data_IF_210417630462
#
_entry.id   IF_210417630462
#
_cell.length_a   1.000
_cell.length_b   1.000
_cell.length_c   1.000
_cell.angle_alpha   90.00
_cell.angle_beta   90.00
_cell.angle_gamma   90.00
#
_symmetry.space_group_name_H-M   'P 1'
#
loop_
_entity.id
_entity.type
_entity.pdbx_description
1 polymer ?
#
# COMPACT_ATOMS: atom_id res chain seq x y z
N UNK A 1 8.12 -6.14 26.73
CA UNK A 1 8.39 -7.12 25.91
C UNK A 1 7.90 -7.58 24.30
N UNK A 2 7.99 -8.00 23.45
CA UNK A 2 7.58 -8.43 22.02
C UNK A 2 7.47 -9.83 21.87
N UNK A 3 6.57 -10.31 21.50
CA UNK A 3 6.11 -11.75 20.50
C UNK A 3 6.37 -11.51 19.31
N UNK A 4 7.20 -12.52 18.97
CA UNK A 4 8.10 -13.14 18.03
C UNK A 4 7.00 -14.15 17.33
N UNK A 5 6.57 -13.86 16.35
CA UNK A 5 4.62 -15.16 15.80
C UNK A 5 5.19 -15.60 14.91
N UNK A 6 5.62 -17.27 15.02
CA UNK A 6 5.80 -17.51 13.55
C UNK A 6 4.76 -19.22 13.36
N UNK A 7 4.01 -18.80 12.44
CA UNK A 7 3.21 -19.58 12.25
C UNK A 7 4.17 -20.71 10.74
N UNK A 8 3.96 -21.60 11.24
CA UNK A 8 4.73 -22.95 10.16
C UNK A 8 4.01 -24.43 9.76
N UNK A 9 3.99 -24.28 8.55
CA UNK A 9 3.45 -25.67 7.49
C UNK A 9 4.54 -26.57 7.25
N UNK A 10 5.70 -25.90 6.93
CA UNK A 10 7.13 -26.91 6.33
C UNK A 10 8.31 -26.12 7.02
N UNK A 11 8.59 -26.60 8.72
CA UNK A 11 9.34 -26.14 9.68
C UNK A 11 11.10 -26.67 8.78
N UNK A 12 11.34 -26.84 7.54
CA UNK A 12 12.79 -27.40 7.32
C UNK A 12 13.61 -25.95 7.23
N UNK A 13 13.54 -24.91 7.37
CA UNK A 13 13.86 -23.79 7.79
C UNK A 13 14.09 -22.93 9.24
N UNK A 14 13.73 -23.67 10.57
CA UNK A 14 12.71 -23.42 11.63
C UNK A 14 14.30 -23.19 12.44
N UNK A 15 14.97 -24.38 12.19
CA UNK A 15 15.95 -24.33 12.97
C UNK A 15 16.85 -22.61 12.75
N UNK A 16 16.90 -22.06 11.26
CA UNK A 16 17.48 -21.09 11.68
C UNK A 16 17.10 -20.03 11.53
N UNK A 17 15.82 -19.98 11.96
CA UNK A 17 15.32 -18.71 12.48
C UNK A 17 15.43 -18.88 14.11
N UNK A 18 15.60 -20.55 14.49
CA UNK A 18 15.71 -20.51 15.72
C UNK A 18 17.08 -19.47 16.19
N UNK A 19 17.92 -20.09 15.27
CA UNK A 19 19.49 -19.44 15.88
C UNK A 19 19.68 -18.19 15.52
N UNK A 20 19.02 -17.51 14.62
CA UNK A 20 19.09 -15.90 14.49
C UNK A 20 17.72 -15.69 15.50
N UNK A 21 17.18 -15.71 16.28
CA UNK A 21 16.38 -15.25 17.59
C UNK A 21 17.38 -15.31 18.52
N UNK A 22 17.88 -16.58 18.47
CA UNK A 22 18.23 -17.23 19.79
C UNK A 22 19.58 -15.91 20.04
N UNK A 23 19.78 -15.50 19.12
CA UNK A 23 21.20 -14.48 18.83
C UNK A 23 21.24 -13.36 18.62
N UNK A 24 19.90 -12.91 19.39
CA UNK A 24 19.64 -11.45 19.66
C UNK A 24 19.94 -10.65 20.36
N UNK A 25 20.56 -9.60 20.41
CA UNK A 25 21.24 -8.55 21.53
C UNK A 25 20.28 -8.49 22.64
N UNK A 26 19.03 -7.76 22.64
CA UNK A 26 18.25 -8.09 23.10
C UNK A 26 17.48 -9.19 23.59
N UNK A 27 17.17 -9.65 24.95
CA UNK A 27 16.51 -10.76 25.28
C UNK A 27 14.73 -10.42 25.88
N UNK A 28 14.55 -9.17 25.49
CA UNK A 28 13.08 -8.44 25.84
C UNK A 28 12.10 -9.50 25.13
N UNK A 29 11.97 -10.37 24.25
CA UNK A 29 10.81 -11.53 24.25
C UNK A 29 10.69 -12.40 24.27
N UNK A 30 9.38 -12.94 23.87
CA UNK A 30 9.34 -14.40 23.50
C UNK A 30 9.14 -14.72 22.57
N UNK A 31 9.23 -16.34 21.79
CA UNK A 31 9.00 -16.77 20.51
C UNK A 31 7.58 -17.89 20.28
N UNK A 32 6.88 -17.30 19.70
CA UNK A 32 5.66 -17.71 19.99
C UNK A 32 5.48 -18.90 18.19
N UNK A 33 5.77 -20.32 18.28
CA UNK A 33 5.88 -20.91 17.68
C UNK A 33 4.41 -21.53 16.80
N UNK A 34 3.84 -21.57 16.19
CA UNK A 34 2.41 -22.36 15.75
C UNK A 34 2.42 -22.95 14.61
N UNK A 35 2.68 -24.45 15.12
CA UNK A 35 2.28 -25.50 13.86
C UNK A 35 1.12 -25.55 13.37
N UNK A 36 0.97 -25.86 12.62
CA UNK A 36 -0.41 -26.27 11.62
C UNK A 36 -0.03 -27.36 10.78
N UNK A 37 -1.11 -27.73 10.18
CA UNK A 37 -1.09 -29.02 9.30
C UNK A 37 -0.15 -29.99 9.30
N UNK A 38 -0.17 -30.55 10.66
CA UNK A 38 0.78 -31.42 11.00
C UNK A 38 2.03 -31.17 10.88
N UNK A 39 2.75 -30.04 10.80
CA UNK A 39 4.29 -29.47 10.53
C UNK A 39 4.62 -30.43 12.29
N UNK A 40 5.61 -31.10 12.31
CA UNK A 40 6.68 -31.45 13.39
C UNK A 40 7.67 -30.66 13.76
N UNK A 41 7.65 -29.91 14.63
CA UNK A 41 8.49 -28.74 15.59
C UNK A 41 9.14 -29.58 16.73
N UNK A 42 9.60 -30.96 16.87
CA UNK A 42 9.76 -31.60 18.34
C UNK A 42 11.37 -31.40 18.60
N UNK A 43 11.69 -31.36 17.24
CA UNK A 43 13.03 -31.06 17.06
C UNK A 43 14.02 -29.61 17.34
N UNK A 44 12.68 -28.46 18.38
CA UNK A 44 13.04 -27.00 18.60
C UNK A 44 13.69 -27.79 19.87
N UNK A 45 14.79 -26.84 20.43
CA UNK A 45 14.77 -26.88 21.50
C UNK A 45 13.66 -26.50 22.79
N UNK A 46 14.06 -26.89 24.01
CA UNK A 46 12.71 -26.60 24.88
C UNK A 46 13.20 -25.32 26.16
N UNK A 47 13.26 -24.09 25.85
CA UNK A 47 13.92 -22.54 25.99
C UNK A 47 12.62 -21.67 26.48
N UNK A 48 12.56 -21.37 28.12
CA UNK A 48 11.64 -20.52 28.41
C UNK A 48 11.11 -19.58 27.88
N UNK A 49 11.66 -18.69 26.55
CA UNK A 49 11.73 -18.01 25.75
C UNK A 49 10.58 -18.32 24.35
N UNK A 50 10.18 -19.65 24.63
CA UNK A 50 10.03 -20.45 23.60
C UNK A 50 8.59 -21.33 23.85
N UNK A 51 7.43 -20.49 23.08
CA UNK A 51 6.00 -21.14 22.95
C UNK A 51 5.61 -21.51 22.22
N UNK A 52 5.15 -23.09 22.25
CA UNK A 52 4.78 -24.11 20.91
C UNK A 52 3.17 -24.04 20.90
N UNK A 53 2.92 -23.81 19.85
CA UNK A 53 0.76 -23.79 20.31
C UNK A 53 0.38 -24.31 19.21
N UNK A 54 0.00 -25.58 18.69
CA UNK A 54 -0.18 -25.59 17.92
C UNK A 54 -1.70 -25.54 17.31
N UNK A 55 -1.80 -24.95 16.17
CA UNK A 55 -3.11 -25.12 15.33
C UNK A 55 -3.62 -26.55 14.84
N UNK A 56 -4.66 -26.72 15.15
CA UNK A 56 -5.31 -28.08 15.59
C UNK A 56 -6.38 -27.92 14.17
N UNK A 57 -6.97 -27.15 13.60
CA UNK A 57 -7.80 -27.06 12.76
C UNK A 57 -7.10 -27.10 11.50
N UNK A 58 -7.85 -28.28 10.36
CA UNK A 58 -7.07 -28.83 9.14
C UNK A 58 -7.38 -27.24 8.17
N UNK A 59 -6.92 -26.05 7.61
CA UNK A 59 -6.98 -24.96 7.42
C UNK A 59 -6.18 -24.36 6.30
N UNK A 60 -6.59 -24.42 5.19
CA UNK A 60 -5.76 -23.88 3.96
C UNK A 60 -5.63 -21.75 3.97
N UNK A 61 -6.39 -21.35 4.93
CA UNK A 61 -6.84 -19.65 4.93
C UNK A 61 -5.88 -19.54 5.65
N UNK A 62 -4.55 -18.98 4.74
CA UNK A 62 -3.16 -18.24 6.12
C UNK A 62 -3.88 -17.50 6.99
N UNK A 63 -5.28 -16.65 6.76
CA UNK A 63 -5.43 -15.34 7.18
C UNK A 63 -6.00 -16.17 8.85
N UNK A 64 -7.02 -17.04 8.87
CA UNK A 64 -7.15 -17.53 9.64
C UNK A 64 -5.95 -18.14 10.66
N UNK A 65 -4.68 -18.69 10.16
CA UNK A 65 -3.60 -19.83 11.12
C UNK A 65 -2.65 -18.29 11.72
N UNK A 66 -2.45 -17.35 10.36
CA UNK A 66 -2.32 -16.26 11.48
C UNK A 66 -3.23 -15.00 12.41
N UNK A 67 -4.37 -15.01 12.26
CA UNK A 67 -5.28 -14.28 13.17
C UNK A 67 -5.08 -15.32 14.46
N UNK A 68 -5.08 -16.75 14.60
CA UNK A 68 -4.92 -17.62 15.93
C UNK A 68 -3.51 -17.33 16.54
N UNK A 69 -2.94 -17.45 15.64
CA UNK A 69 -1.15 -17.10 15.66
C UNK A 69 -0.84 -16.06 16.67
N UNK A 70 -1.16 -14.83 16.27
CA UNK A 70 -1.09 -13.23 17.06
C UNK A 70 -1.70 -13.29 17.77
N UNK A 71 -3.09 -13.95 17.86
CA UNK A 71 -3.67 -14.42 19.71
C UNK A 71 -2.84 -14.92 20.43
N UNK A 72 -2.15 -15.41 20.26
CA UNK A 72 -0.90 -16.75 21.25
C UNK A 72 -0.11 -15.43 22.24
N UNK A 73 0.75 -14.45 21.39
CA UNK A 73 1.57 -13.88 22.11
C UNK A 73 0.89 -13.32 23.20
N UNK A 74 1.92 -12.85 24.60
CA UNK A 74 1.81 -12.07 25.42
C UNK A 74 2.27 -10.73 25.49
N UNK A 75 3.30 -10.71 24.87
CA UNK A 75 3.73 -9.23 24.51
C UNK A 75 3.10 -7.97 23.95
N UNK A 76 3.47 -6.81 24.65
CA UNK A 76 2.19 -5.50 24.25
C UNK A 76 2.40 -5.41 22.86
N UNK A 77 3.56 -6.11 21.89
CA UNK A 77 3.88 -5.57 20.70
C UNK A 77 4.13 -6.77 19.78
N UNK A 78 3.51 -7.11 18.36
CA UNK A 78 3.59 -8.52 18.08
C UNK A 78 3.76 -8.48 16.58
N UNK A 79 5.24 -9.42 16.81
CA UNK A 79 5.98 -8.96 15.34
C UNK A 79 5.88 -10.53 14.50
N UNK A 80 5.86 -10.09 13.27
CA UNK A 80 5.43 -11.19 12.14
C UNK A 80 7.02 -11.66 11.77
N UNK A 81 6.83 -13.11 11.99
CA UNK A 81 8.54 -13.49 11.39
C UNK A 81 8.10 -15.16 10.75
N UNK A 82 8.49 -14.55 9.46
CA UNK A 82 8.11 -16.18 8.97
C UNK A 82 9.67 -17.39 8.65
N UNK A 83 8.94 -18.60 8.86
CA UNK A 83 9.34 -19.81 9.30
C UNK A 83 10.77 -20.20 8.65
N UNK A 84 11.15 -19.67 7.32
CA UNK A 84 12.17 -19.53 6.85
C UNK A 84 12.48 -18.39 6.28
N UNK A 85 12.87 -17.49 7.22
CA UNK A 85 13.39 -15.92 6.93
C UNK A 85 14.53 -15.57 8.34
N UNK A 86 15.43 -15.08 8.94
CA UNK A 86 16.05 -14.64 9.42
C UNK A 86 15.99 -13.39 9.81
N UNK A 87 16.10 -13.20 11.66
CA UNK A 87 16.41 -11.88 11.94
C UNK A 87 17.74 -11.20 12.09
N UNK A 88 17.77 -10.05 11.80
CA UNK A 88 19.21 -9.40 12.31
C UNK A 88 19.55 -9.32 13.84
N UNK A 89 20.63 -9.56 13.91
CA UNK A 89 21.58 -9.80 15.46
C UNK A 89 20.36 -8.69 16.38
N UNK A 90 20.46 -7.39 15.84
CA UNK A 90 19.68 -6.45 16.95
C UNK A 90 18.23 -5.77 16.45
N UNK A 91 17.48 -6.74 15.68
CA UNK A 91 16.09 -6.64 15.34
C UNK A 91 15.56 -6.36 16.18
N UNK A 92 15.43 -6.75 17.72
CA UNK A 92 14.42 -6.52 18.62
C UNK A 92 15.04 -5.59 19.21
N UNK A 93 16.35 -5.46 19.40
CA UNK A 93 17.04 -3.98 20.17
C UNK A 93 16.34 -2.69 19.60
N UNK A 94 16.20 -2.55 17.96
CA UNK A 94 15.68 -1.28 17.55
C UNK A 94 14.34 -1.75 17.14
N UNK A 95 13.51 -2.68 17.27
CA UNK A 95 12.22 -2.70 17.54
C UNK A 95 12.26 -1.77 18.75
N UNK A 96 12.33 -2.45 20.13
CA UNK A 96 11.99 -1.66 21.25
C UNK A 96 12.37 -0.47 21.42
N UNK A 97 13.63 0.50 20.89
CA UNK A 97 14.19 1.32 20.73
C UNK A 97 12.88 2.11 20.09
N UNK A 98 12.41 1.76 18.59
CA UNK A 98 11.13 2.95 17.93
C UNK A 98 9.91 2.67 18.82
N UNK A 99 9.73 1.85 19.43
CA UNK A 99 8.64 2.19 20.24
C UNK A 99 8.52 2.69 21.52
N UNK A 100 9.77 2.65 22.02
CA UNK A 100 9.72 3.68 22.96
C UNK A 100 10.19 5.20 22.73
N UNK A 101 10.87 5.39 21.32
CA UNK A 101 10.90 6.96 20.33
C UNK A 101 9.58 7.16 20.31
N UNK A 102 8.74 6.33 20.03
CA UNK A 102 7.43 6.80 19.20
C UNK A 102 6.32 5.92 19.82
N UNK A 103 5.99 6.77 20.95
CA UNK A 103 5.08 5.91 21.82
C UNK A 103 3.19 6.36 21.28
N UNK A 104 3.23 6.96 20.17
CA UNK A 104 2.20 7.24 19.45
C UNK A 104 2.26 6.61 18.11
N UNK A 105 3.13 5.49 17.90
CA UNK A 105 3.12 4.72 16.54
C UNK A 105 1.71 3.20 17.24
N UNK A 106 1.14 2.78 16.42
CA UNK A 106 0.71 1.50 16.38
C UNK A 106 1.33 0.28 15.31
N UNK A 107 2.20 0.52 14.75
CA UNK A 107 2.95 -0.08 13.75
C UNK A 107 4.24 0.08 13.09
N UNK A 108 5.24 -0.77 13.40
CA UNK A 108 6.36 -0.42 13.33
C UNK A 108 6.71 -1.56 11.62
N UNK A 109 7.33 -0.96 10.93
CA UNK A 109 8.78 -1.99 10.01
C UNK A 109 9.88 -1.65 9.72
N UNK A 110 10.54 -2.19 9.15
CA UNK A 110 11.88 -1.61 8.88
C UNK A 110 12.23 -1.94 7.20
N UNK A 111 13.48 -1.84 6.47
CA UNK A 111 13.95 -2.38 5.52
C UNK A 111 13.85 -4.30 5.85
N UNK A 112 13.91 -4.28 4.65
CA UNK A 112 14.73 -6.02 4.20
C UNK A 112 15.98 -6.38 3.17
N UNK A 113 16.04 -7.32 4.02
CA UNK A 113 17.36 -8.12 2.74
C UNK A 113 16.95 -9.33 1.93
N UNK A 114 16.52 -8.71 0.65
CA UNK A 114 16.10 -9.74 0.11
C UNK A 114 17.62 -10.88 -0.66
N UNK A 115 17.57 -11.96 -0.12
CA UNK A 115 18.49 -12.76 -0.78
C UNK A 115 17.70 -14.11 -1.17
N UNK A 116 18.70 -14.60 -2.46
CA UNK A 116 18.30 -15.72 -3.42
C UNK A 116 19.00 -17.18 -2.87
N UNK A 117 18.97 -18.24 -3.38
CA UNK A 117 19.15 -19.49 -2.62
C UNK A 117 20.79 -19.81 -2.79
N UNK A 118 21.48 -18.66 -3.39
CA UNK A 118 23.17 -18.65 -3.33
C UNK A 118 23.29 -17.34 -2.48
N UNK A 119 22.87 -17.00 -1.67
CA UNK A 119 22.71 -15.28 -0.71
C UNK A 119 23.27 -14.48 -1.66
N UNK A 120 22.81 -14.13 -3.23
CA UNK A 120 23.17 -13.14 -3.41
C UNK A 120 21.86 -11.81 -3.08
N UNK A 121 21.75 -10.47 -3.41
CA UNK A 121 20.96 -9.55 -3.34
C UNK A 121 20.39 -9.41 -4.94
N UNK A 122 18.60 -9.58 -3.99
CA UNK A 122 18.24 -9.63 -5.49
C UNK A 122 17.20 -7.86 -5.23
N UNK A 123 17.61 -6.70 -6.28
CA UNK A 123 17.39 -5.73 -6.13
C UNK A 123 16.45 -5.61 -6.85
N UNK A 124 14.60 -4.84 -6.17
CA UNK A 124 13.82 -4.60 -7.41
C UNK A 124 14.00 -4.09 -8.35
N UNK A 125 13.07 -3.49 -9.08
CA UNK A 125 13.48 -2.68 -10.42
C UNK A 125 13.67 -1.59 -10.12
N UNK A 126 14.58 -0.85 -10.63
CA UNK A 126 14.39 0.92 -10.26
C UNK A 126 13.48 1.85 -11.31
N UNK A 127 13.13 1.07 -12.29
CA UNK A 127 11.99 1.43 -13.16
C UNK A 127 10.64 1.44 -12.48
N UNK A 128 10.57 0.81 -11.23
CA UNK A 128 9.49 1.13 -10.52
C UNK A 128 9.10 1.58 -9.47
N UNK A 129 10.78 2.80 -9.31
CA UNK A 129 11.02 3.53 -8.08
C UNK A 129 11.67 3.04 -7.23
N UNK A 130 11.98 2.02 -7.17
CA UNK A 130 12.44 1.35 -6.25
C UNK A 130 14.25 1.58 -5.73
N UNK A 131 14.83 2.28 -4.80
CA UNK A 131 15.88 2.78 -4.54
C UNK A 131 16.67 1.61 -3.56
N UNK A 132 17.94 1.75 -3.80
CA UNK A 132 18.89 0.93 -3.10
C UNK A 132 20.23 1.54 -2.48
N UNK A 133 20.61 0.34 -1.28
CA UNK A 133 21.79 1.33 -0.61
C UNK A 133 22.67 0.14 -0.20
N UNK A 134 23.83 0.27 0.11
CA UNK A 134 24.94 -0.74 0.40
C UNK A 134 24.78 -1.15 2.00
N UNK A 135 24.73 -2.30 2.26
CA UNK A 135 24.74 -2.51 3.60
C UNK A 135 25.83 -3.89 3.93
N UNK A 136 27.16 -3.66 5.03
CA UNK A 136 28.12 -4.69 5.26
C UNK A 136 26.95 -5.53 6.39
N UNK A 137 27.56 -7.06 5.95
CA UNK A 137 26.93 -8.06 7.13
C UNK A 137 27.77 -9.00 6.61
N UNK A 138 27.96 -9.63 7.60
CA UNK A 138 29.20 -10.98 8.09
C UNK A 138 30.06 -10.99 6.91
N UNK A 139 30.50 -9.56 6.70
CA UNK A 139 31.79 -9.63 6.18
C UNK A 139 31.92 -9.90 4.73
N UNK A 140 30.07 -9.49 3.85
CA UNK A 140 29.71 -8.99 2.68
C UNK A 140 29.24 -8.19 2.56
N UNK A 141 28.92 -7.47 1.48
CA UNK A 141 28.21 -6.47 0.96
C UNK A 141 26.71 -6.88 0.08
N UNK A 142 25.95 -5.89 0.97
CA UNK A 142 24.46 -6.75 0.29
C UNK A 142 23.88 -4.95 -0.40
N UNK A 143 23.25 -5.17 -1.65
CA UNK A 143 22.32 -4.41 -2.01
C UNK A 143 20.94 -4.70 -1.55
N UNK A 144 20.19 -3.34 -0.40
CA UNK A 144 19.14 -3.35 0.31
C UNK A 144 18.12 -2.73 -0.71
N UNK A 145 16.86 -3.12 -0.55
CA UNK A 145 15.73 -2.48 -1.34
C UNK A 145 15.17 -1.27 -0.07
N UNK A 146 15.65 0.15 -0.12
CA UNK A 146 14.92 0.96 0.79
C UNK A 146 13.52 0.83 0.88
N UNK A 147 12.95 0.34 2.19
CA UNK A 147 11.21 0.31 2.01
C UNK A 147 10.80 1.68 1.33
N UNK A 148 9.51 2.19 0.96
CA UNK A 148 9.04 3.06 0.68
C UNK A 148 8.40 3.75 1.70
N UNK A 149 8.41 4.96 2.13
CA UNK A 149 7.76 5.29 3.05
C UNK A 149 6.43 5.24 3.14
N UNK A 150 5.58 5.29 4.49
CA UNK A 150 4.22 4.73 4.69
C UNK A 150 3.75 6.00 4.08
N UNK A 151 2.42 5.61 2.66
CA UNK A 151 2.18 6.36 1.97
C UNK A 151 0.89 5.73 1.14
N UNK A 152 -0.83 6.41 1.49
CA UNK A 152 -1.88 5.84 0.69
C UNK A 152 -0.88 5.23 -0.94
N UNK A 153 0.08 5.59 -1.27
CA UNK A 153 0.88 4.99 -3.04
C UNK A 153 1.45 3.60 -2.38
N UNK A 154 1.77 3.30 -1.32
CA UNK A 154 2.96 2.64 -1.40
C UNK A 154 1.61 1.64 -0.62
N UNK A 155 1.31 1.65 0.51
CA UNK A 155 0.44 0.63 1.02
C UNK A 155 -0.65 0.22 0.07
N UNK A 156 -1.36 0.81 -0.38
CA UNK A 156 -2.42 0.29 -1.02
C UNK A 156 -2.13 -0.71 -1.96
N UNK A 157 -0.70 -0.97 -2.00
CA UNK A 157 -0.36 -2.10 -2.93
C UNK A 157 1.07 -3.14 -2.93
N UNK A 158 0.63 -4.50 -2.77
CA UNK A 158 1.74 -5.39 -1.75
C UNK A 158 3.14 -5.37 -2.58
N UNK A 159 3.20 -5.00 -4.00
CA UNK A 159 4.59 -4.85 -4.24
C UNK A 159 5.29 -3.77 -3.60
N UNK A 160 4.32 -2.23 -2.94
CA UNK A 160 5.02 -1.49 -2.66
C UNK A 160 5.25 -1.18 -0.81
N UNK A 161 4.41 -1.91 -0.43
CA UNK A 161 3.92 -1.62 0.66
C UNK A 161 5.24 -2.35 1.75
N UNK A 162 5.00 -1.86 3.07
CA UNK A 162 5.89 -2.36 3.99
C UNK A 162 6.05 -3.66 3.76
N UNK A 163 7.36 -4.59 3.82
CA UNK A 163 7.69 -5.44 3.99
C UNK A 163 7.90 -6.32 5.33
N UNK A 164 9.21 -7.11 5.90
CA UNK A 164 9.05 -7.62 7.06
C UNK A 164 10.28 -6.71 7.17
N UNK A 165 10.58 -6.65 8.85
CA UNK A 165 9.90 -7.04 9.90
C UNK A 165 8.45 -6.13 9.91
N UNK A 166 7.64 -6.49 9.99
CA UNK A 166 6.06 -6.27 10.24
C UNK A 166 6.16 -6.33 12.32
N UNK A 167 5.69 -5.61 13.03
CA UNK A 167 5.10 -5.57 14.20
C UNK A 167 3.79 -4.67 14.21
N UNK A 168 3.12 -5.08 15.15
CA UNK A 168 1.96 -4.71 15.39
C UNK A 168 1.89 -4.11 17.30
N UNK A 169 1.62 -2.68 17.74
CA UNK A 169 0.64 -2.60 18.89
C UNK A 169 -0.25 -3.87 19.19
N UNK A 170 -0.05 -4.39 20.02
CA UNK A 170 -1.44 -5.81 20.63
C UNK A 170 -2.68 -4.80 20.96
N UNK A 171 -3.10 -4.60 21.43
CA UNK A 171 -4.32 -3.42 21.39
C UNK A 171 -4.81 -3.12 20.86
N UNK A 172 -4.15 -2.14 19.53
CA UNK A 172 -4.25 -1.59 18.31
C UNK A 172 -4.66 -2.94 16.90
N UNK A 173 -3.72 -4.30 17.11
CA UNK A 173 -4.13 -5.29 16.27
C UNK A 173 -5.31 -6.10 16.83
N UNK A 174 -5.94 -6.03 17.96
CA UNK A 174 -6.95 -6.37 18.19
C UNK A 174 -8.74 -5.61 18.33
N UNK A 175 -8.27 -4.52 18.61
CA UNK A 175 -9.34 -3.34 17.44
C UNK A 175 -9.36 -3.71 16.11
N UNK A 176 -8.39 -3.53 15.92
CA UNK A 176 -8.77 -4.13 14.05
C UNK A 176 -9.37 -5.50 13.72
N UNK A 177 -9.34 -6.19 14.69
CA UNK A 177 -9.88 -8.02 14.62
C UNK A 177 -8.77 -8.55 14.17
N UNK A 178 -7.61 -8.35 13.94
CA UNK A 178 -6.41 -8.82 13.59
C UNK A 178 -6.24 -9.44 11.54
N UNK A 179 -5.92 -9.94 11.49
CA UNK A 179 -5.74 -10.89 9.89
C UNK A 179 -7.25 -11.17 9.92
N UNK A 180 -7.25 -11.44 8.53
CA UNK A 180 -9.18 -11.67 8.09
C UNK A 180 -8.85 -13.20 7.87
N UNK A 181 -9.56 -13.55 8.52
CA UNK A 181 -9.62 -15.38 8.83
C UNK A 181 -10.46 -15.70 7.39
N UNK A 182 -10.88 -15.20 6.66
CA UNK A 182 -11.14 -15.72 4.90
C UNK A 182 -10.45 -15.34 3.86
N UNK A 183 -9.15 -14.93 4.26
CA UNK A 183 -8.39 -14.75 3.15
C UNK A 183 -7.37 -15.89 2.81
N UNK A 184 -7.09 -16.43 1.62
CA UNK A 184 -6.08 -17.56 1.65
C UNK A 184 -4.96 -17.32 1.26
N UNK A 185 -4.81 -15.87 0.60
CA UNK A 185 -3.41 -15.15 0.40
C UNK A 185 -3.75 -13.24 0.95
N UNK A 186 -2.84 -12.48 0.66
CA UNK A 186 -3.21 -11.08 1.50
C UNK A 186 -3.81 -10.31 2.29
N UNK A 187 -3.77 -11.53 3.19
CA UNK A 187 -4.00 -11.24 4.85
C UNK A 187 -3.65 -10.08 5.32
N UNK A 188 -2.07 -10.18 5.27
CA UNK A 188 -1.09 -9.19 5.68
C UNK A 188 -1.88 -7.63 5.15
N UNK A 189 -1.45 -7.62 3.56
CA UNK A 189 -1.96 -6.80 2.60
C UNK A 189 -3.18 -5.92 3.30
N UNK A 190 -4.47 -6.98 3.37
CA UNK A 190 -5.59 -6.29 3.50
C UNK A 190 -5.54 -5.63 4.93
N UNK A 191 -5.24 -6.16 6.38
CA UNK A 191 -4.23 -6.07 7.34
C UNK A 191 -3.66 -4.52 7.39
N UNK A 192 -2.69 -4.63 6.24
CA UNK A 192 -1.89 -3.37 6.50
C UNK A 192 -2.21 -2.00 5.80
N UNK A 193 -3.69 -2.27 5.27
CA UNK A 193 -4.65 -1.69 4.79
C UNK A 193 -5.46 -0.76 5.74
N UNK A 194 -6.13 -1.74 6.24
CA UNK A 194 -6.77 -1.60 7.72
C UNK A 194 -6.11 -0.64 9.17
N UNK A 195 -4.73 -0.75 8.75
CA UNK A 195 -3.20 -0.59 9.75
C UNK A 195 -2.98 1.38 9.15
N UNK A 196 -2.79 1.07 8.09
CA UNK A 196 -2.88 2.54 7.68
C UNK A 196 -4.05 3.54 7.62
N UNK A 197 -5.36 3.28 7.90
CA UNK A 197 -6.71 3.74 7.44
C UNK A 197 -6.68 4.20 9.20
N UNK A 198 -6.54 3.17 10.50
CA UNK A 198 -6.85 3.59 11.50
C UNK A 198 -5.82 3.75 12.65
N UNK A 199 -4.62 3.85 12.27
CA UNK A 199 -3.14 3.63 12.72
C UNK A 199 -2.30 4.50 12.71
N UNK A 200 -0.98 4.84 13.37
CA UNK A 200 0.03 5.28 12.94
C UNK A 200 1.19 4.47 12.41
N UNK A 201 1.68 4.62 11.38
CA UNK A 201 3.19 3.29 10.70
C UNK A 201 4.37 4.16 10.76
N UNK A 202 5.19 3.69 11.39
CA UNK A 202 6.68 4.08 11.69
C UNK A 202 7.61 2.89 11.16
N UNK A 203 8.69 4.13 10.38
CA UNK A 203 9.40 2.81 9.63
C UNK A 203 11.37 3.04 10.14
N UNK A 204 11.55 1.82 10.75
CA UNK A 204 13.19 1.91 11.05
C UNK A 204 14.18 1.77 9.69
N UNK A 205 14.50 3.31 9.39
CA UNK A 205 15.44 3.19 8.38
C UNK A 205 16.85 2.35 7.95
N UNK A 206 16.84 0.80 8.72
CA UNK A 206 17.68 0.21 8.54
C UNK A 206 17.47 -0.98 8.09
N UNK A 207 18.22 -2.48 8.31
CA UNK A 207 17.85 -3.67 8.30
C UNK A 207 17.72 -4.02 8.80
N UNK A 208 16.15 -4.96 9.55
CA UNK A 208 16.11 -5.63 10.46
C UNK A 208 15.89 -6.91 10.05
N UNK A 209 15.63 -7.73 8.68
CA UNK A 209 15.12 -9.20 8.53
C UNK A 209 15.71 -9.54 7.53
N UNK A 210 16.22 -10.52 7.05
CA UNK A 210 16.76 -11.32 5.81
C UNK A 210 15.87 -12.20 5.08
N UNK A 211 15.11 -11.62 4.50
CA UNK A 211 14.08 -12.53 3.49
C UNK A 211 14.54 -13.63 2.17
N UNK A 212 14.71 -14.65 2.38
CA UNK A 212 15.04 -15.81 1.26
C UNK A 212 14.16 -16.13 1.05
N UNK A 213 14.62 -15.44 -0.33
CA UNK A 213 13.62 -16.26 -1.67
C UNK A 213 14.04 -17.30 -2.24
N UNK A 214 13.08 -18.16 -1.46
CA UNK A 214 13.25 -19.48 -2.54
C UNK A 214 12.53 -19.12 -3.68
N UNK A 215 12.84 -20.25 -4.83
CA UNK A 215 12.10 -20.04 -6.10
C UNK A 215 10.82 -20.67 -6.13
N UNK A 216 10.81 -21.39 -4.48
CA UNK A 216 9.35 -22.06 -4.52
C UNK A 216 8.27 -21.11 -3.85
N UNK A 217 9.06 -19.45 -3.17
CA UNK A 217 7.93 -18.96 -2.53
C UNK A 217 6.79 -18.46 -3.58
N UNK A 218 6.77 -18.55 -4.54
CA UNK A 218 6.01 -18.38 -5.79
C UNK A 218 4.83 -19.57 -5.81
N UNK A 219 5.21 -20.52 -5.17
CA UNK A 219 3.72 -21.64 -5.78
C UNK A 219 2.50 -20.95 -4.95
N UNK A 220 1.89 -20.30 -5.07
CA UNK A 220 0.88 -20.03 -5.37
C UNK A 220 0.78 -20.47 -6.95
N UNK A 221 -0.58 -21.56 -6.85
CA UNK A 221 -0.14 -22.16 -8.23
C UNK A 221 -0.81 -20.83 -9.27
N UNK A 222 -0.59 -20.99 -10.31
CA UNK A 222 -1.04 -19.62 -11.47
C UNK A 222 -1.77 -19.18 -11.47
N UNK A 223 -3.15 -19.78 -10.60
CA UNK A 223 -4.20 -19.46 -10.09
C UNK A 223 -4.21 -18.57 -9.26
N UNK A 224 -3.73 -18.93 -8.32
CA UNK A 224 -3.00 -18.07 -6.95
C UNK A 224 -2.21 -16.71 -7.40
N UNK A 225 -1.73 -16.73 -7.94
CA UNK A 225 -0.79 -15.86 -8.62
C UNK A 225 -1.46 -14.40 -8.97
N UNK A 226 -2.92 -15.22 -10.46
CA UNK A 226 -3.70 -14.19 -10.76
C UNK A 226 -4.08 -13.76 -9.91
N UNK A 227 -4.74 -14.93 -9.16
CA UNK A 227 -5.51 -13.99 -7.79
C UNK A 227 -5.34 -12.97 -7.41
N UNK A 228 -4.15 -13.10 -6.83
CA UNK A 228 -3.47 -12.15 -5.76
C UNK A 228 -3.34 -10.59 -6.50
N UNK A 229 -2.77 -10.52 -7.56
CA UNK A 229 -2.75 -9.94 -8.94
C UNK A 229 -4.04 -8.87 -8.89
N UNK A 230 -4.96 -9.60 -9.01
CA UNK A 230 -6.55 -9.25 -8.98
C UNK A 230 -7.45 -8.47 -7.78
N UNK A 231 -6.71 -9.34 -6.90
CA UNK A 231 -7.74 -9.36 -5.59
C UNK A 231 -6.35 -7.96 -4.53
N UNK A 232 -5.14 -8.11 -5.11
CA UNK A 232 -4.65 -6.84 -4.91
C UNK A 232 -5.71 -5.45 -4.74
N UNK A 233 -5.60 -5.22 -6.26
CA UNK A 233 -6.37 -4.10 -6.74
C UNK A 233 -7.53 -4.16 -6.05
N UNK A 234 -8.70 -4.81 -6.01
CA UNK A 234 -9.78 -5.01 -5.02
C UNK A 234 -9.41 -4.38 -4.17
N UNK A 235 -8.58 -4.85 -2.99
CA UNK A 235 -8.00 -4.05 -1.66
C UNK A 235 -7.91 -2.63 -2.24
N UNK A 236 -7.23 -2.28 -3.18
CA UNK A 236 -6.95 -1.02 -3.24
C UNK A 236 -8.43 -0.27 -3.90
N UNK A 237 -9.23 -0.58 -4.68
CA UNK A 237 -9.70 0.00 -5.08
C UNK A 237 -11.27 0.35 -3.77
N UNK A 238 -10.95 -0.72 -2.68
CA UNK A 238 -11.88 -0.76 -1.43
C UNK A 238 -10.94 0.57 -0.20
N UNK A 239 -9.48 0.43 -0.74
CA UNK A 239 -8.59 1.29 0.55
C UNK A 239 -8.25 2.68 0.16
N UNK A 240 -8.12 2.56 -1.21
CA UNK A 240 -7.26 3.85 -1.70
C UNK A 240 -7.62 5.62 -1.20
N UNK A 241 -9.71 5.31 -1.26
CA UNK A 241 -9.98 6.83 -0.64
C UNK A 241 -9.67 7.37 0.83
N UNK A 242 -9.66 6.03 1.55
CA UNK A 242 -9.56 6.09 3.60
C UNK A 242 -8.25 6.95 3.76
N UNK A 243 -7.51 6.00 3.03
CA UNK A 243 -5.94 5.85 3.15
C UNK A 243 -5.70 7.71 2.63
N UNK A 244 -6.31 7.89 1.45
CA UNK A 244 -6.11 9.25 0.95
C UNK A 244 -6.51 10.23 1.98
N UNK A 245 -7.73 10.06 2.25
CA UNK A 245 -8.97 11.07 3.24
C UNK A 245 -7.77 11.10 4.77
N UNK A 246 -6.78 9.97 5.30
CA UNK A 246 -6.15 9.84 6.48
C UNK A 246 -5.04 10.77 6.30
N UNK A 247 -4.26 10.49 4.97
CA UNK A 247 -3.42 11.57 4.52
C UNK A 247 -3.29 12.42 4.96
N UNK A 248 -4.66 12.95 4.09
CA UNK A 248 -4.87 14.52 4.13
C UNK A 248 -5.20 15.28 6.05
N UNK A 249 -5.33 14.21 7.05
CA UNK A 249 -6.04 14.87 7.88
C UNK A 249 -4.82 14.86 8.58
N UNK A 250 -4.05 14.21 8.67
CA UNK A 250 -2.09 14.06 8.75
C UNK A 250 -1.54 15.11 8.62
N UNK A 251 -1.58 14.80 7.29
CA UNK A 251 -0.72 17.02 6.77
C UNK A 251 -1.69 17.91 7.06
N UNK A 252 -2.72 18.23 6.97
CA UNK A 252 -3.69 19.26 7.01
C UNK A 252 -3.94 20.01 5.71
N UNK A 253 -4.08 18.66 4.35
CA UNK A 253 -4.16 19.19 3.13
C UNK A 253 -5.74 19.10 3.52
N UNK A 254 -6.17 20.03 1.91
CA UNK A 254 -7.53 19.98 1.72
C UNK A 254 -7.92 18.35 0.85
N UNK A 255 -9.25 18.19 1.30
CA UNK A 255 -9.91 17.17 0.25
C UNK A 255 -11.10 17.93 -0.73
N UNK A 256 -10.78 18.07 -1.55
CA UNK A 256 -11.54 18.67 -2.81
C UNK A 256 -12.50 17.84 -3.99
N UNK A 257 -13.75 18.19 -4.06
CA UNK A 257 -14.42 17.66 -4.69
C UNK A 257 -15.01 18.37 -6.48
N UNK A 258 -14.99 18.41 -7.05
CA UNK A 258 -14.86 18.98 -8.40
C UNK A 258 -16.67 18.88 -8.82
N UNK A 259 -17.57 19.81 -9.40
CA UNK A 259 -18.35 19.60 -10.10
C UNK A 259 -19.81 19.25 -8.57
N UNK A 260 -19.46 19.56 -7.40
CA UNK A 260 -19.48 18.68 -6.13
C UNK A 260 -21.16 19.53 -5.55
N UNK A 261 -21.71 20.52 -6.75
CA UNK A 261 -22.62 21.09 -5.94
C UNK A 261 -24.14 20.51 -5.49
N UNK A 262 -24.06 19.40 -5.39
CA UNK A 262 -25.48 18.13 -5.56
C UNK A 262 -25.38 17.75 -4.89
N UNK A 263 -24.19 16.85 -3.92
CA UNK A 263 -24.24 16.12 -2.96
C UNK A 263 -22.33 15.37 -2.78
N UNK A 264 -21.56 16.88 -2.56
CA UNK A 264 -20.37 16.16 -2.06
C UNK A 264 -20.21 15.46 -0.95
N UNK A 265 -19.53 14.48 -1.09
CA UNK A 265 -19.00 13.81 0.07
C UNK A 265 -18.62 14.65 1.47
N UNK A 266 -18.75 14.27 2.45
CA UNK A 266 -18.66 14.46 3.64
C UNK A 266 -17.01 14.69 3.74
N UNK A 267 -17.02 16.02 4.80
CA UNK A 267 -15.89 15.99 4.45
C UNK A 267 -14.80 16.55 3.50
N UNK A 268 -15.37 16.74 2.20
CA UNK A 268 -15.02 17.41 1.20
C UNK A 268 -15.20 19.06 1.03
N UNK A 269 -14.47 19.88 0.46
CA UNK A 269 -14.77 21.02 -0.18
C UNK A 269 -15.41 21.01 -2.03
N UNK A 270 -16.38 21.15 -1.62
CA UNK A 270 -16.92 21.28 -2.92
C UNK A 270 -16.39 22.33 -4.23
N UNK A 271 -16.21 22.24 -4.89
CA UNK A 271 -15.84 23.72 -6.18
C UNK A 271 -16.66 23.05 -7.24
N UNK A 272 -17.64 24.21 -7.79
CA UNK A 272 -18.66 24.16 -8.29
C UNK A 272 -19.09 25.67 -8.65
N UNK A 273 -19.96 26.07 -10.35
CA UNK A 273 -20.45 27.19 -10.52
C UNK A 273 -21.91 27.77 -9.64
N UNK A 274 -22.76 26.35 -9.29
CA UNK A 274 -23.83 27.13 -7.61
C UNK A 274 -23.64 25.92 -6.44
N UNK A 275 -24.27 26.34 -5.93
CA UNK A 275 -24.61 25.25 -4.53
C UNK A 275 -23.39 24.97 -4.05
N UNK A 276 -22.02 25.46 -3.95
CA UNK A 276 -20.97 24.68 -3.56
C UNK A 276 -19.63 25.47 -2.45
N UNK A 277 -18.90 25.24 -1.57
CA UNK A 277 -18.20 25.87 -0.60
C UNK A 277 -17.58 26.46 -1.43
N UNK A 278 -16.90 26.42 -2.18
CA UNK A 278 -16.31 27.84 -3.83
C UNK A 278 -17.31 27.84 -4.69
N UNK A 279 -17.60 28.93 -5.04
CA UNK A 279 -18.51 29.22 -6.03
C UNK A 279 -17.21 29.70 -7.36
N UNK A 280 -17.51 28.65 -8.26
CA UNK A 280 -15.89 29.02 -9.21
C UNK A 280 -16.36 28.56 -10.85
N UNK A 281 -16.05 29.14 -11.76
CA UNK A 281 -16.13 28.51 -13.03
C UNK A 281 -14.61 28.02 -13.32
N UNK A 282 -14.88 26.48 -13.38
CA UNK A 282 -13.66 25.05 -13.58
C UNK A 282 -13.45 25.55 -14.97
N UNK A 283 -13.96 26.02 -15.86
CA UNK A 283 -12.96 26.71 -17.12
C UNK A 283 -12.43 28.02 -17.66
N UNK A 284 -12.32 28.46 -16.32
CA UNK A 284 -11.41 30.02 -15.78
C UNK A 284 -10.31 29.29 -14.78
N UNK A 285 -8.98 29.23 -15.51
CA UNK A 285 -7.99 29.32 -14.39
C UNK A 285 -7.67 30.89 -13.74
N UNK A 286 -6.64 31.34 -12.72
CA UNK A 286 -6.80 30.20 -11.65
C UNK A 286 -8.10 30.08 -11.26
N UNK A 287 -7.63 28.17 -10.79
CA UNK A 287 -9.04 28.04 -9.41
C UNK A 287 -8.50 28.65 -8.46
N UNK A 288 -9.55 29.33 -7.86
CA UNK A 288 -9.82 29.81 -6.15
C UNK A 288 -9.14 29.01 -5.08
N UNK A 289 -7.66 28.15 -4.88
CA UNK A 289 -7.29 27.47 -4.84
C UNK A 289 -6.07 26.97 -4.80
N UNK A 290 -5.30 27.39 -3.31
CA UNK A 290 -3.73 27.52 -3.39
C UNK A 290 -2.80 26.65 -4.09
N UNK A 291 -1.30 26.97 -4.55
CA UNK A 291 -0.90 25.81 -4.91
C UNK A 291 -0.43 24.71 -3.57
N UNK A 292 -0.27 23.33 -4.32
CA UNK A 292 -0.13 22.72 -2.89
C UNK A 292 -0.68 22.02 -1.80
N UNK A 293 -2.34 22.73 -1.89
CA UNK A 293 -2.88 22.74 -0.84
C UNK A 293 -4.07 21.50 -0.52
N UNK A 294 -3.99 20.62 -1.49
CA UNK A 294 -5.01 19.81 -1.59
C UNK A 294 -4.63 18.57 -1.64
N UNK A 295 -4.67 17.42 -0.70
CA UNK A 295 -4.51 15.80 -0.44
C UNK A 295 -4.64 15.50 -1.54
N UNK A 296 -6.34 15.19 -1.90
CA UNK A 296 -7.17 14.40 -2.33
C UNK A 296 -7.83 15.14 -3.51
N UNK A 297 -7.88 15.35 -4.85
CA UNK A 297 -9.10 15.76 -5.28
C UNK A 297 -10.09 14.76 -6.13
N UNK A 298 -11.32 14.80 -6.06
CA UNK A 298 -12.33 13.86 -6.83
C UNK A 298 -12.78 14.43 -7.57
N UNK A 299 -12.92 13.83 -8.77
CA UNK A 299 -13.59 13.84 -9.74
C UNK A 299 -14.42 12.92 -10.64
N UNK A 300 -15.93 13.01 -9.31
CA UNK A 300 -16.97 11.62 -10.24
C UNK A 300 -17.51 12.26 -11.36
N UNK A 301 -17.88 12.66 -12.27
CA UNK A 301 -18.77 12.89 -12.85
C UNK A 301 -18.59 14.29 -13.40
N UNK A 302 -17.60 14.56 -13.61
CA UNK A 302 -16.88 16.26 -13.24
C UNK A 302 -15.76 16.47 -14.98
N UNK A 303 -14.85 15.77 -15.31
CA UNK A 303 -14.21 15.94 -15.86
C UNK A 303 -15.00 15.91 -17.30
N UNK A 304 -15.75 15.88 -17.86
CA UNK A 304 -16.59 15.46 -19.10
C UNK A 304 -17.11 17.21 -19.09
N UNK A 305 -17.57 17.19 -18.18
CA UNK A 305 -18.24 19.14 -18.17
C UNK A 305 -17.37 20.20 -17.92
N UNK A 306 -16.08 19.90 -18.26
CA UNK A 306 -14.72 20.75 -18.22
C UNK A 306 -14.21 20.87 -19.65
N UNK A 307 -14.44 22.02 -20.29
CA UNK A 307 -13.96 22.37 -22.08
C UNK A 307 -12.65 21.38 -22.17
N UNK A 308 -11.73 22.56 -21.46
CA UNK A 308 -10.17 22.57 -21.25
C UNK A 308 -9.75 21.21 -20.62
N UNK A 309 -9.39 20.13 -21.27
CA UNK A 309 -8.67 19.13 -20.57
C UNK A 309 -7.28 19.47 -20.37
N UNK A 310 -6.80 20.14 -20.76
CA UNK A 310 -5.11 20.48 -20.30
C UNK A 310 -5.07 21.61 -19.57
N UNK A 311 -5.85 22.43 -19.52
CA UNK A 311 -5.64 23.51 -18.41
C UNK A 311 -6.57 22.80 -17.11
N UNK A 312 -7.97 22.21 -17.18
CA UNK A 312 -7.59 21.25 -15.94
C UNK A 312 -6.89 20.35 -15.36
N UNK A 313 -6.23 19.53 -16.17
CA UNK A 313 -5.48 18.81 -15.31
C UNK A 313 -4.16 19.80 -14.96
N UNK A 314 -3.91 21.23 -15.56
CA UNK A 314 -2.88 21.89 -15.11
C UNK A 314 -3.61 22.19 -14.07
N UNK A 315 -4.25 22.61 -13.41
CA UNK A 315 -4.95 23.34 -11.95
C UNK A 315 -4.90 22.17 -11.07
N UNK A 316 -5.86 21.40 -11.63
CA UNK A 316 -5.22 19.69 -10.40
C UNK A 316 -4.09 19.59 -10.40
N UNK A 317 -2.94 19.77 -10.90
CA UNK A 317 -1.80 19.51 -10.84
C UNK A 317 -1.14 20.82 -9.82
N UNK A 318 -1.37 21.97 -10.43
CA UNK A 318 -1.49 22.85 -9.59
C UNK A 318 -1.49 22.55 -7.90
N UNK A 319 -3.26 22.37 -7.70
CA UNK A 319 -3.58 22.49 -6.56
C UNK A 319 -3.05 21.45 -5.25
N UNK A 320 -2.97 19.76 -5.92
CA UNK A 320 -2.60 18.87 -5.30
C UNK A 320 -0.86 18.78 -4.82
N UNK A 321 -0.95 18.69 -3.67
CA UNK A 321 0.45 18.51 -2.91
C UNK A 321 1.16 18.03 -3.37
N UNK A 322 2.57 18.12 -3.29
CA UNK A 322 3.27 16.74 -4.02
C UNK A 322 2.97 15.07 -3.46
N UNK A 323 2.60 13.94 -3.79
CA UNK A 323 2.24 12.68 -4.20
C UNK A 323 1.09 12.92 -3.48
N UNK A 324 -0.13 14.04 -3.32
CA UNK A 324 -1.43 14.62 -3.88
C UNK A 324 -2.04 13.26 -5.13
N UNK A 325 -3.37 12.79 -5.02
CA UNK A 325 -3.82 12.57 -5.99
C UNK A 325 -5.13 13.01 -6.76
N UNK A 326 -5.25 12.59 -7.94
CA UNK A 326 -6.71 12.84 -8.63
C UNK A 326 -6.83 11.33 -8.68
N UNK A 327 -8.33 11.64 -8.49
CA UNK A 327 -9.37 10.13 -8.30
C UNK A 327 -10.21 10.46 -9.26
N UNK A 328 -10.63 10.08 -10.08
CA UNK A 328 -11.75 10.36 -11.81
C UNK A 328 -12.42 8.49 -11.66
N UNK A 329 -13.92 9.50 -11.72
CA UNK A 329 -14.53 8.37 -12.15
C UNK A 329 -15.77 9.64 -13.58
N UNK A 330 -15.70 8.87 -14.87
CA UNK A 330 -15.84 9.74 -15.78
C UNK A 330 -16.50 8.72 -16.73
N UNK A 331 -17.72 9.07 -17.43
CA UNK A 331 -18.18 8.24 -18.73
C UNK A 331 -17.43 8.21 -19.98
N UNK A 332 -16.98 6.99 -20.08
CA UNK A 332 -15.63 6.30 -21.24
C UNK A 332 -16.69 6.63 -22.59
N UNK A 333 -15.54 7.59 -23.76
CA UNK A 333 -15.96 7.40 -25.10
C UNK A 333 -16.51 6.03 -25.42
N UNK A 334 -16.18 4.96 -24.39
CA UNK A 334 -15.86 3.23 -24.93
C UNK A 334 -17.32 2.96 -24.84
N UNK A 335 -17.99 3.72 -24.15
CA UNK A 335 -20.07 3.45 -24.15
C UNK A 335 -20.63 4.33 -24.31
N UNK A 336 -22.18 4.39 -24.55
CA UNK A 336 -23.35 5.56 -24.63
C UNK A 336 -23.14 6.88 -24.08
N UNK A 337 -22.54 6.49 -22.37
CA UNK A 337 -22.65 7.37 -21.54
C UNK A 337 -22.02 8.54 -21.90
N UNK A 338 -21.24 8.45 -22.24
CA UNK A 338 -20.43 10.37 -22.78
C UNK A 338 -20.81 10.81 -23.95
N UNK A 339 -21.83 10.09 -24.41
CA UNK A 339 -22.58 11.03 -25.72
C UNK A 339 -24.11 11.18 -25.59
N UNK A 340 -24.63 10.80 -24.13
CA UNK A 340 -26.13 10.70 -23.58
C UNK A 340 -26.30 11.88 -23.53
N UNK A 341 -25.68 12.32 -22.19
CA UNK A 341 -25.86 13.57 -21.33
C UNK A 341 -25.41 14.68 -22.78
N UNK A 342 -26.73 15.78 -22.48
CA UNK A 342 -26.71 16.69 -23.67
C UNK A 342 -25.77 17.84 -22.65
N UNK A 343 -25.66 17.98 -21.73
CA UNK A 343 -24.05 18.73 -20.97
C UNK A 343 -22.70 18.11 -20.96
N UNK A 344 -22.32 16.81 -21.53
CA UNK A 344 -21.07 16.27 -21.90
C UNK A 344 -20.27 18.01 -23.10
N UNK A 345 -19.48 17.79 -22.53
CA UNK A 345 -18.39 18.67 -23.51
C UNK A 345 -16.92 18.16 -23.97
N UNK A 346 -16.73 17.43 -22.48
CA UNK A 346 -14.93 17.00 -22.84
C UNK A 346 -15.38 15.27 -23.17
N UNK A 347 -14.95 14.82 -24.03
CA UNK A 347 -14.89 13.35 -23.83
C UNK A 347 -13.61 12.28 -23.55
N UNK A 348 -14.03 11.88 -22.16
CA UNK A 348 -12.51 10.70 -21.58
C UNK A 348 -12.48 9.43 -21.74
N UNK A 349 -11.51 8.63 -22.09
CA UNK A 349 -10.79 7.58 -22.07
C UNK A 349 -9.85 6.96 -21.43
N UNK A 350 -9.47 5.53 -21.55
CA UNK A 350 -8.17 5.33 -20.67
C UNK A 350 -6.81 5.91 -21.41
N UNK A 351 -6.87 5.66 -22.80
CA UNK A 351 -5.79 6.68 -23.64
C UNK A 351 -5.92 8.24 -23.49
N UNK A 352 -6.81 8.62 -22.90
CA UNK A 352 -6.58 10.53 -22.76
C UNK A 352 -5.77 10.89 -21.49
N UNK A 353 -5.49 9.96 -20.75
CA UNK A 353 -4.67 9.95 -19.56
C UNK A 353 -3.62 9.74 -19.81
N UNK A 354 -2.97 9.13 -21.06
CA UNK A 354 -1.67 8.48 -21.33
C UNK A 354 -0.95 10.33 -21.79
N UNK A 355 -1.35 11.17 -22.08
CA UNK A 355 -0.93 12.47 -22.33
C UNK A 355 -0.08 13.25 -21.10
N UNK A 356 -0.79 12.97 -20.02
CA UNK A 356 -0.35 13.35 -18.23
C UNK A 356 0.38 12.18 -17.56
N UNK A 357 1.07 10.96 -18.15
CA UNK A 357 1.09 9.80 -17.59
C UNK A 357 2.89 9.16 -18.24
N UNK A 358 2.47 9.50 -19.27
CA UNK A 358 3.84 8.85 -20.50
C UNK A 358 4.36 9.95 -21.54
N UNK A 359 6.07 9.47 -20.97
CA UNK A 359 6.74 10.93 -21.90
C UNK A 359 6.60 11.02 -23.26
N UNK A 360 6.37 10.05 -23.78
CA UNK A 360 5.97 10.21 -25.39
C UNK A 360 5.05 10.83 -25.80
N UNK A 361 3.64 10.96 -25.12
CA UNK A 361 2.62 11.07 -24.99
C UNK A 361 2.46 13.18 -24.72
N UNK A 362 2.87 13.02 -23.73
CA UNK A 362 3.48 14.59 -23.37
C UNK A 362 3.75 15.13 -24.15
N UNK A 363 4.58 15.15 -24.83
CA UNK A 363 5.20 15.79 -25.94
C UNK A 363 4.40 16.65 -26.50
N UNK A 364 3.18 16.11 -27.15
CA UNK A 364 2.11 16.67 -28.11
C UNK A 364 1.45 17.65 -27.07
N UNK A 365 1.52 17.88 -26.11
CA UNK A 365 0.76 19.40 -25.11
C UNK A 365 1.76 19.49 -24.26
N UNK A 366 2.49 19.76 -24.90
CA UNK A 366 4.03 20.98 -24.46
C UNK A 366 4.44 20.04 -22.85
N UNK A 367 4.00 18.97 -22.65
CA UNK A 367 4.36 18.23 -21.04
C UNK A 367 4.21 18.98 -19.96
N UNK A 368 2.80 19.67 -19.73
CA UNK A 368 2.92 21.11 -18.87
C UNK A 368 2.63 20.83 -17.20
N UNK A 369 2.46 19.17 -17.43
CA UNK A 369 2.41 18.54 -16.26
C UNK A 369 2.52 16.92 -16.30
N UNK A 370 3.05 16.73 -14.72
CA UNK A 370 3.27 14.79 -14.63
C UNK A 370 2.85 14.47 -13.77
N UNK A 371 2.03 13.14 -14.31
CA UNK A 371 1.39 12.59 -13.13
C UNK A 371 1.84 10.68 -13.12
N UNK A 372 2.38 10.53 -12.27
CA UNK A 372 2.20 8.76 -12.08
C UNK A 372 0.93 8.53 -11.91
N UNK A 373 0.55 7.41 -12.95
CA UNK A 373 -0.63 6.42 -13.16
C UNK A 373 -0.39 5.21 -11.71
N UNK A 374 -1.83 5.63 -11.15
CA UNK A 374 -1.54 4.31 -10.11
C UNK A 374 -2.67 3.45 -10.44
N UNK A 375 -3.86 3.82 -11.00
CA UNK A 375 -5.15 3.26 -11.50
C UNK A 375 -5.65 3.59 -12.67
N UNK A 376 -5.76 2.53 -13.71
CA UNK A 376 -7.09 2.67 -14.57
C UNK A 376 -7.80 1.23 -14.66
N UNK A 377 -9.12 1.76 -15.25
CA UNK A 377 -9.83 0.80 -15.27
C UNK A 377 -11.41 1.13 -16.10
N UNK A 378 -11.67 0.41 -17.16
CA UNK A 378 -12.98 0.76 -17.78
C UNK A 378 -13.39 -0.75 -17.74
N UNK A 379 -14.88 -0.06 -16.90
CA UNK A 379 -16.07 -0.98 -16.00
C UNK A 379 -17.54 -0.15 -16.57
N UNK A 380 -18.72 -1.55 -15.61
CA UNK A 380 -20.17 -0.29 -15.70
C UNK A 380 -20.20 -0.37 -14.27
N UNK A 381 -20.23 0.67 -13.64
CA UNK A 381 -20.65 1.31 -12.41
C UNK A 381 -22.11 0.36 -11.39
N UNK A 382 -22.86 -0.24 -12.59
CA UNK A 382 -23.97 -1.19 -11.99
C UNK A 382 -24.39 -1.76 -13.15
N UNK A 383 -25.20 -2.84 -12.61
CA UNK A 383 -25.93 -4.10 -14.12
C UNK A 383 -26.67 -3.28 -15.10
N UNK A 384 -27.65 -1.90 -14.47
CA UNK A 384 -28.38 -0.98 -14.94
C UNK A 384 -27.10 -0.08 -15.97
N UNK A 385 -26.00 0.17 -15.99
CA UNK A 385 -24.85 0.88 -17.06
C UNK A 385 -24.57 -0.37 -17.54
N UNK A 386 -24.37 -1.63 -17.28
CA UNK A 386 -24.31 -2.81 -17.84
C UNK A 386 -24.71 -2.99 -19.32
N UNK A 387 -26.44 -2.83 -18.48
CA UNK A 387 -27.37 -3.08 -19.59
C UNK A 387 -27.70 -1.86 -20.35
N UNK A 388 -27.02 -0.75 -20.05
CA UNK A 388 -27.41 0.27 -21.08
C UNK A 388 -26.35 0.52 -21.56
N UNK A 389 -25.35 -0.37 -21.67
CA UNK A 389 -23.85 0.11 -22.33
C UNK A 389 -23.37 1.38 -22.28
N UNK A 390 -23.06 1.84 -20.67
CA UNK A 390 -22.94 3.36 -20.38
C UNK A 390 -21.56 3.20 -19.13
N UNK A 391 -20.42 2.53 -19.85
CA UNK A 391 -19.28 2.01 -19.62
C UNK A 391 -18.81 3.85 -18.87
N UNK A 392 -17.45 3.34 -18.06
CA UNK A 392 -16.86 4.13 -16.81
C UNK A 392 -15.09 4.15 -17.38
N UNK A 393 -14.58 4.96 -17.47
CA UNK A 393 -13.42 4.89 -16.93
C UNK A 393 -12.90 5.48 -15.92
N UNK A 394 -11.92 5.10 -14.92
CA UNK A 394 -11.94 4.92 -13.32
C UNK A 394 -10.69 5.65 -13.89
N UNK A 395 -9.69 6.59 -12.92
CA UNK A 395 -8.17 6.85 -13.30
C UNK A 395 -7.90 7.59 -11.98
N UNK A 396 -6.96 6.99 -11.65
CA UNK A 396 -6.61 7.47 -10.31
C UNK A 396 -4.87 7.87 -11.16
N UNK A 397 -4.43 9.04 -10.33
CA UNK A 397 -3.18 10.05 -10.67
C UNK A 397 -2.60 10.32 -9.63
N UNK A 398 -1.33 10.03 -9.21
CA UNK A 398 -0.79 10.42 -8.53
C UNK A 398 0.17 11.92 -8.74
N UNK A 399 0.08 13.41 -8.55
CA UNK A 399 0.77 14.58 -8.80
C UNK A 399 2.28 14.28 -8.38
N UNK A 400 3.22 14.06 -9.83
CA UNK A 400 4.85 13.93 -9.09
C UNK A 400 5.36 15.85 -9.29
N UNK A 401 5.42 15.97 -8.15
CA UNK A 401 6.43 17.46 -7.91
C UNK A 401 7.59 17.39 -7.65
N UNK A 402 8.39 18.06 -7.84
CA UNK A 402 10.21 18.09 -7.15
C UNK A 402 10.43 17.90 -6.14
N UNK A 403 10.80 17.38 -5.29
CA UNK A 403 10.89 17.20 -4.39
C UNK A 403 12.10 15.72 -3.76
N UNK A 404 12.99 15.23 -3.14
CA UNK A 404 13.56 13.89 -3.27
C UNK A 404 12.64 12.95 -2.68
N UNK A 405 11.45 12.93 -1.62
CA UNK A 405 10.65 11.97 -1.60
C UNK A 405 9.31 11.52 -2.45
N UNK A 406 9.33 12.20 -3.09
CA UNK A 406 8.19 12.42 -4.62
C UNK A 406 8.39 12.63 -5.84
N UNK A 407 10.00 12.43 -6.16
CA UNK A 407 10.76 13.02 -6.83
C UNK A 407 10.19 11.42 -8.13
N UNK A 408 9.77 10.35 -7.30
CA UNK A 408 9.55 8.70 -7.66
C UNK A 408 8.46 7.95 -6.43
N UNK A 409 7.09 8.28 -7.00
CA UNK A 409 6.25 7.75 -6.95
C UNK A 409 6.15 6.02 -6.82
N UNK A 410 5.70 5.16 -5.92
CA UNK A 410 5.50 3.27 -6.75
C UNK A 410 4.81 3.36 -7.83
N UNK A 411 5.46 2.70 -8.46
CA UNK A 411 4.98 2.23 -9.91
C UNK A 411 6.06 2.60 -10.53
N UNK A 412 5.12 2.01 -12.28
CA UNK A 412 6.19 2.66 -13.09
C UNK A 412 6.62 3.79 -13.86
N UNK A 413 7.84 4.13 -13.67
CA UNK A 413 8.74 5.24 -13.98
C UNK A 413 8.65 5.20 -15.62
N UNK A 414 7.43 6.02 -16.30
CA UNK A 414 7.81 6.06 -17.79
C UNK A 414 8.21 7.51 -18.13
N UNK A 415 9.73 7.34 -18.32
CA UNK A 415 11.14 8.01 -18.51
C UNK A 415 11.16 9.11 -19.87
#
# INVERSE_FOLDING_TARGET
>A
MLSLITPTHKPVYLMRLYESIKNQTSKDFEWVIVPNNGADVSFIPAESWIRIVPYNEDSKLIGAVKNFAFKQGLGEWLAEVDHDDELLPNCVEEVIKAIKENPDCNFIFSDSMEVDKNDNSVPYGSEFGWRHYNFDYNGKTYIINKSYPATPQSVSRIWFAPNHIRVWEKDFYYRLGGHNVTLKALDDQELMCRTYVEGKMHQINTVLYRYHMHGNNSFASQELNSWIQEYTMVLYDQYITPMMEKWCDMKGLMKLDLCGGHNPPKGYISIDLEKSDIVHNLDVAPWPVPDNSVGIVRASDALEHLKDKVQTMKEIHRILAPGGMLLSHTPSTDGRGAFQDPTHVAFWNSNSFWYYTKAQTAAYINKPVRFQLTRIKNWFPSDWHKLHEITYVTAHLTALKGGDEWSYAPGKIEI
#
